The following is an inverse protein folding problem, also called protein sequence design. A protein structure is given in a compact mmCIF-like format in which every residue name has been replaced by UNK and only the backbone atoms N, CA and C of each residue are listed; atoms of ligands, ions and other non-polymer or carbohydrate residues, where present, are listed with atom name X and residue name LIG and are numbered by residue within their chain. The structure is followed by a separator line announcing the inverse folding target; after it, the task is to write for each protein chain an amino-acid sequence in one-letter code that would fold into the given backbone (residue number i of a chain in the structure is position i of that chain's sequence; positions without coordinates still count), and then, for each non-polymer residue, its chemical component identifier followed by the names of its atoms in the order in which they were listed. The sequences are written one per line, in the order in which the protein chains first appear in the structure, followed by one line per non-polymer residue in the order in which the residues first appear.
data_IF_349626305046
#
_entry.id   IF_349626305046
#
_cell.length_a   1.000
_cell.length_b   1.000
_cell.length_c   1.000
_cell.angle_alpha   90.00
_cell.angle_beta   90.00
_cell.angle_gamma   90.00
#
_symmetry.space_group_name_H-M   'P 1'
#
loop_
_entity.id
_entity.type
_entity.pdbx_description
1 polymer ?
#
# COMPACT_ATOMS: atom_id res chain seq x y z
N UNK A 1 -25.09 6.68 6.64
CA UNK A 1 -24.21 6.94 7.37
C UNK A 1 -22.88 6.79 6.27
N UNK A 2 -23.05 7.65 5.80
CA UNK A 2 -21.98 8.64 4.84
C UNK A 2 -21.16 9.02 4.48
N UNK A 3 -19.56 8.57 4.86
CA UNK A 3 -18.50 8.73 4.67
C UNK A 3 -18.97 9.72 3.58
N UNK A 4 -18.83 11.19 3.11
CA UNK A 4 -18.41 11.80 2.22
C UNK A 4 -17.61 11.08 0.97
N UNK A 5 -17.36 10.71 -0.09
CA UNK A 5 -16.03 10.58 -0.89
C UNK A 5 -14.94 11.70 -1.16
N UNK A 6 -14.42 11.76 0.02
CA UNK A 6 -13.57 12.98 0.29
C UNK A 6 -12.22 12.16 -0.85
N UNK A 7 -12.05 12.78 -1.53
CA UNK A 7 -11.23 12.48 -3.06
C UNK A 7 -9.96 12.04 -2.47
N UNK A 8 -9.15 11.10 -3.06
CA UNK A 8 -8.15 10.39 -2.83
C UNK A 8 -7.02 11.62 -2.65
N UNK A 9 -6.84 12.38 -3.14
CA UNK A 9 -6.02 13.86 -2.46
C UNK A 9 -6.26 14.14 -0.86
N UNK A 10 -7.78 14.68 -0.49
CA UNK A 10 -7.96 14.72 0.46
C UNK A 10 -7.68 14.02 1.39
N UNK A 11 -8.10 12.41 1.44
CA UNK A 11 -7.71 11.18 2.28
C UNK A 11 -5.92 10.97 2.32
N UNK A 12 -5.12 11.41 1.49
CA UNK A 12 -3.80 11.07 1.95
C UNK A 12 -3.21 12.37 2.83
N UNK A 13 -4.01 13.94 2.49
CA UNK A 13 -3.33 14.72 3.01
C UNK A 13 -3.79 14.79 4.35
N UNK A 14 -4.97 14.60 4.91
CA UNK A 14 -5.49 14.05 6.27
C UNK A 14 -4.67 13.36 6.75
N UNK A 15 -4.37 12.20 6.38
CA UNK A 15 -3.81 11.16 6.80
C UNK A 15 -2.47 11.05 7.31
N UNK A 16 -1.48 12.30 6.44
CA UNK A 16 -0.50 12.54 6.28
C UNK A 16 0.05 13.60 7.60
N UNK A 17 -1.60 14.28 7.64
CA UNK A 17 -1.40 14.92 9.14
C UNK A 17 -1.57 14.07 10.09
N UNK A 18 -2.28 12.68 10.13
CA UNK A 18 -1.76 12.11 11.38
C UNK A 18 -3.67 11.47 11.57
N UNK A 19 -4.44 11.95 10.88
CA UNK A 19 -5.92 11.56 10.64
C UNK A 19 -6.13 9.81 10.88
N UNK A 20 -6.19 9.55 11.59
CA UNK A 20 -6.31 7.78 11.97
C UNK A 20 -7.71 7.30 10.87
N UNK A 21 -8.87 8.28 10.85
CA UNK A 21 -10.21 7.84 9.89
C UNK A 21 -10.10 8.02 8.71
N UNK A 22 -8.67 8.88 7.82
CA UNK A 22 -8.60 8.83 6.55
C UNK A 22 -7.32 7.92 6.50
N UNK A 23 -6.32 7.18 6.77
CA UNK A 23 -5.76 6.19 6.77
C UNK A 23 -6.35 5.21 6.83
N UNK A 24 -7.50 4.85 7.66
CA UNK A 24 -8.20 3.69 7.54
C UNK A 24 -9.06 3.84 6.62
N UNK A 25 -9.25 4.30 5.56
CA UNK A 25 -9.89 4.73 4.55
C UNK A 25 -8.99 4.31 3.41
N UNK A 26 -8.01 4.48 3.24
CA UNK A 26 -6.66 3.98 2.62
C UNK A 26 -6.20 2.85 2.71
N UNK A 27 -6.17 2.31 3.88
CA UNK A 27 -5.94 0.80 4.28
C UNK A 27 -7.29 0.16 3.76
N UNK A 28 -8.37 0.17 3.77
CA UNK A 28 -9.40 -0.30 3.32
C UNK A 28 -9.56 -0.38 2.04
N UNK A 29 -9.49 0.51 1.02
CA UNK A 29 -9.41 0.67 -0.03
C UNK A 29 -8.15 0.07 -1.35
N UNK A 30 -6.94 0.12 -0.62
CA UNK A 30 -5.66 -0.45 -1.65
C UNK A 30 -5.34 -1.77 -0.69
N UNK A 31 -5.79 -2.49 0.44
CA UNK A 31 -5.34 -3.98 0.98
C UNK A 31 -5.44 -5.14 -0.36
N UNK A 32 -6.74 -5.12 -0.39
CA UNK A 32 -7.23 -6.08 -1.75
C UNK A 32 -6.26 -6.25 -2.87
N UNK A 33 -6.19 -4.64 -3.42
CA UNK A 33 -4.79 -4.75 -4.49
C UNK A 33 -3.56 -4.89 -3.92
N UNK A 34 -2.73 -4.86 -2.88
CA UNK A 34 -1.80 -5.36 -2.25
C UNK A 34 -1.68 -6.70 -2.15
N UNK A 35 -2.77 -7.39 -1.80
CA UNK A 35 -2.67 -8.64 -1.46
C UNK A 35 -2.81 -9.94 -3.14
N UNK A 36 -3.38 -8.30 -4.29
CA UNK A 36 -3.82 -9.04 -5.45
C UNK A 36 -2.55 -9.04 -6.21
N UNK A 37 -2.02 -8.30 -6.02
CA UNK A 37 -0.19 -8.26 -6.89
C UNK A 37 0.34 -9.32 -5.90
N UNK A 38 0.63 -9.34 -4.68
CA UNK A 38 1.28 -10.40 -3.97
C UNK A 38 0.83 -12.10 -4.49
N UNK A 39 -0.33 -11.98 -4.62
CA UNK A 39 -0.81 -13.58 -5.15
C UNK A 39 -0.62 -13.74 -6.34
N UNK A 40 -0.79 -12.84 -7.27
CA UNK A 40 -0.03 -12.82 -8.73
C UNK A 40 1.22 -13.25 -9.05
N UNK A 41 2.51 -13.07 -8.17
CA UNK A 41 3.64 -13.33 -7.80
C UNK A 41 3.68 -14.96 -7.02
N UNK A 42 2.64 -15.64 -6.64
CA UNK A 42 2.77 -17.60 -5.97
C UNK A 42 3.80 -16.84 -4.46
N UNK A 43 3.70 -15.74 -3.83
CA UNK A 43 3.87 -15.87 -2.85
C UNK A 43 2.84 -16.75 -1.49
N UNK A 44 3.23 -17.66 -0.79
CA UNK A 44 2.48 -18.19 0.51
C UNK A 44 1.89 -17.13 1.50
N UNK A 45 1.05 -17.06 2.24
CA UNK A 45 0.67 -16.29 2.69
C UNK A 45 1.16 -15.07 3.90
N UNK A 46 2.73 -16.17 4.36
CA UNK A 46 3.12 -14.84 4.97
C UNK A 46 4.01 -14.76 4.27
N UNK A 47 5.00 -14.52 3.05
CA UNK A 47 5.76 -14.04 2.22
C UNK A 47 4.42 -12.58 1.58
N UNK A 48 3.69 -13.05 1.60
CA UNK A 48 2.35 -11.77 0.95
C UNK A 48 1.77 -11.08 2.08
N UNK A 49 2.09 -11.42 3.18
CA UNK A 49 1.69 -10.59 4.49
C UNK A 49 2.84 -9.49 4.28
N UNK A 50 3.68 -9.79 4.36
CA UNK A 50 5.50 -9.15 4.98
C UNK A 50 5.17 -8.41 3.26
N UNK A 51 5.04 -8.37 2.58
CA UNK A 51 4.72 -7.68 1.36
C UNK A 51 3.90 -6.55 1.43
N UNK A 52 2.85 -6.82 2.42
CA UNK A 52 1.57 -6.16 1.68
C UNK A 52 1.72 -4.88 3.47
N UNK A 53 3.13 -5.57 4.45
CA UNK A 53 3.08 -4.58 5.46
C UNK A 53 4.02 -3.95 4.89
N UNK A 54 5.20 -4.41 4.40
CA UNK A 54 6.47 -3.53 3.78
C UNK A 54 6.06 -2.56 2.87
N UNK A 55 4.59 -2.51 2.06
CA UNK A 55 4.37 -1.85 1.15
C UNK A 55 3.84 -0.39 1.99
N UNK A 56 2.98 -0.63 3.24
CA UNK A 56 2.55 0.01 3.89
C UNK A 56 3.53 0.69 5.09
N UNK A 57 4.24 0.42 5.27
CA UNK A 57 5.40 1.17 6.22
C UNK A 57 6.05 1.86 5.50
N UNK A 58 6.54 1.40 4.15
CA UNK A 58 6.88 2.75 2.81
C UNK A 58 6.02 3.16 2.22
N UNK A 59 4.72 3.36 2.00
CA UNK A 59 3.85 4.53 2.21
C UNK A 59 3.90 5.82 3.52
N UNK A 60 3.55 5.15 4.85
CA UNK A 60 4.12 6.02 5.89
C UNK A 60 5.16 7.02 6.06
N UNK A 61 6.29 6.52 5.40
CA UNK A 61 7.63 7.03 5.24
C UNK A 61 7.76 8.18 4.28
N UNK A 62 6.79 7.87 3.97
CA UNK A 62 6.52 9.09 2.00
C UNK A 62 5.15 9.63 2.24
N UNK A 63 4.42 9.77 3.02
CA UNK A 63 2.91 10.02 2.54
C UNK A 63 2.71 11.19 2.90
N UNK A 64 3.55 12.19 3.55
CA UNK A 64 3.93 13.53 3.28
C UNK A 64 4.63 14.41 2.29
N UNK A 65 5.31 13.66 1.20
CA UNK A 65 6.15 13.45 0.36
C UNK A 65 5.23 13.49 -1.09
N UNK A 66 3.80 13.00 -0.79
CA UNK A 66 3.27 12.69 -2.14
C UNK A 66 2.66 13.76 -2.51
N UNK A 67 3.36 14.31 -3.78
CA UNK A 67 2.86 15.44 -4.72
C UNK A 67 1.62 15.02 -5.58
N UNK A 68 1.60 14.18 -6.02
CA UNK A 68 0.01 13.60 -6.69
C UNK A 68 -0.66 12.57 -5.81
N UNK A 69 -1.90 12.69 -5.00
CA UNK A 69 -2.07 11.58 -4.40
C UNK A 69 -2.88 10.82 -5.34
N UNK A 70 -3.60 11.13 -6.46
CA UNK A 70 -4.27 10.36 -7.40
C UNK A 70 -3.77 9.29 -8.33
N UNK A 71 -2.30 9.03 -8.15
CA UNK A 71 -1.31 8.33 -8.60
C UNK A 71 -1.12 7.34 -7.49
N UNK A 72 -1.35 7.38 -6.17
CA UNK A 72 -1.07 6.43 -4.90
C UNK A 72 -1.50 4.94 -5.39
N UNK A 73 -2.66 4.78 -6.29
CA UNK A 73 -2.74 3.13 -6.45
C UNK A 73 -1.68 2.55 -7.42
N UNK A 74 -1.24 3.64 -8.59
CA UNK A 74 -0.37 2.60 -9.34
C UNK A 74 1.02 3.08 -8.60
N UNK A 75 1.57 3.86 -7.80
CA UNK A 75 2.64 3.59 -6.72
C UNK A 75 2.90 2.68 -6.12
N UNK A 76 1.47 2.06 -5.31
CA UNK A 76 1.64 1.38 -4.44
C UNK A 76 1.64 -0.15 -5.10
N UNK A 77 0.91 -0.68 -6.30
CA UNK A 77 1.26 -1.72 -6.76
C UNK A 77 2.36 -1.77 -7.56
N UNK A 78 3.07 -0.50 -7.81
CA UNK A 78 4.90 -0.63 -8.26
C UNK A 78 5.15 -1.55 -6.96
N UNK A 79 5.17 -0.86 -5.63
CA UNK A 79 6.19 -0.88 -4.93
C UNK A 79 5.56 -2.52 -4.31
N UNK A 80 4.75 -2.78 -4.09
CA UNK A 80 4.31 -4.10 -3.94
C UNK A 80 4.97 -5.22 -4.90
N UNK A 81 5.04 -5.21 -6.12
CA UNK A 81 5.59 -6.20 -7.10
C UNK A 81 6.95 -5.72 -6.86
N UNK A 82 7.78 -4.83 -6.79
CA UNK A 82 9.10 -4.75 -6.30
C UNK A 82 9.61 -5.50 -5.02
N UNK A 83 8.46 -5.15 -4.03
CA UNK A 83 8.77 -5.73 -3.16
C UNK A 83 8.67 -7.43 -2.79
N UNK A 84 7.49 -7.82 -3.66
CA UNK A 84 7.51 -9.39 -4.41
C UNK A 84 9.30 -9.82 -4.70
N UNK A 85 9.44 -9.15 -5.79
CA UNK A 85 10.55 -9.73 -6.16
C UNK A 85 11.46 -9.99 -5.02
N UNK A 86 11.91 -8.58 -4.29
CA UNK A 86 12.68 -8.83 -3.31
C UNK A 86 12.45 -10.33 -2.55
N UNK A 87 11.62 -9.97 -2.20
CA UNK A 87 11.22 -11.73 -1.56
C UNK A 87 11.30 -12.77 -2.02
N UNK A 88 11.52 -13.07 -3.48
CA UNK A 88 11.31 -14.58 -4.58
C UNK A 88 13.06 -13.93 -4.80
N UNK A 89 13.91 -12.91 -4.40
CA UNK A 89 15.29 -13.17 -4.65
C UNK A 89 15.96 -13.80 -3.41
N UNK A 90 15.16 -13.32 -2.06
CA UNK A 90 15.90 -13.95 -0.66
C UNK A 90 16.15 -14.97 -0.70
N UNK A 91 14.44 -16.04 -0.94
CA UNK A 91 14.44 -17.24 -1.24
C UNK A 91 15.21 -18.16 -2.12
N UNK A 92 15.40 -17.63 -3.01
CA UNK A 92 16.80 -17.88 -3.87
C UNK A 92 18.19 -18.36 -3.46
N UNK A 93 18.56 -17.96 -2.47
CA UNK A 93 19.98 -17.50 -1.41
C UNK A 93 19.52 -18.01 -0.33
N UNK A 94 18.72 -18.53 -0.07
CA UNK A 94 18.48 -20.07 1.08
C UNK A 94 18.54 -21.24 0.73
#
# INVERSE_FOLDING_TARGET
MAFEDAGLTALVQRAALGDQSSWNTLVDRFTGLLWAVARSHRLDTVDAGDVVQTTWLRLVEKLDRIEDPERLGGWLATTARRECLAVLRRRQRE
#
